data_IF_562937682988
#
_entry.id   IF_562937682988
#
_cell.length_a   1.000
_cell.length_b   1.000
_cell.length_c   1.000
_cell.angle_alpha   90.00
_cell.angle_beta   90.00
_cell.angle_gamma   90.00
#
_symmetry.space_group_name_H-M   'P 1'
#
loop_
_entity.id
_entity.type
_entity.pdbx_description
1 polymer ?
#
# COMPACT_ATOMS: atom_id res chain seq x y z
N UNK A 1 28.92 6.11 8.03
CA UNK A 1 27.74 6.37 8.28
C UNK A 1 27.23 7.81 8.21
N UNK A 2 26.85 8.31 7.53
CA UNK A 2 25.82 9.54 7.07
C UNK A 2 25.74 10.18 8.60
N UNK A 3 25.99 11.64 8.82
CA UNK A 3 25.96 12.23 10.40
C UNK A 3 24.21 12.59 10.29
N UNK A 4 23.77 11.94 11.58
CA UNK A 4 22.36 13.04 11.57
C UNK A 4 22.10 14.12 11.55
N UNK A 5 20.94 14.96 10.70
CA UNK A 5 20.38 15.74 10.46
C UNK A 5 20.69 16.48 11.91
N UNK A 6 20.85 17.98 12.04
CA UNK A 6 20.51 18.67 13.01
C UNK A 6 19.22 19.15 13.12
N UNK A 7 18.50 18.98 12.88
CA UNK A 7 16.64 18.81 13.16
C UNK A 7 16.74 17.38 14.01
N UNK A 8 17.42 16.35 13.28
CA UNK A 8 17.15 15.12 14.07
C UNK A 8 17.38 14.78 15.75
N UNK A 9 18.36 15.82 15.71
CA UNK A 9 19.02 15.76 17.55
C UNK A 9 18.20 17.00 18.60
N UNK A 10 17.28 17.88 17.81
CA UNK A 10 16.68 18.77 18.80
C UNK A 10 15.63 18.25 19.69
N UNK A 11 15.49 18.69 20.71
CA UNK A 11 14.46 18.54 21.33
C UNK A 11 13.17 18.21 21.22
N UNK A 12 12.06 17.16 21.38
CA UNK A 12 11.45 16.75 21.06
C UNK A 12 10.30 17.55 20.43
N UNK A 13 9.94 18.53 20.97
CA UNK A 13 9.26 19.48 21.18
C UNK A 13 9.51 20.77 19.86
N UNK A 14 10.54 20.92 19.74
CA UNK A 14 11.33 21.51 18.72
C UNK A 14 11.02 20.99 17.61
N UNK A 15 11.27 19.67 17.52
CA UNK A 15 11.77 19.00 16.62
C UNK A 15 10.07 18.77 15.45
N UNK A 16 9.09 18.50 16.76
CA UNK A 16 7.52 18.32 16.17
C UNK A 16 7.17 19.30 15.42
N UNK A 17 7.30 20.85 16.31
CA UNK A 17 7.39 22.01 15.56
C UNK A 17 7.73 22.32 14.86
N UNK A 18 8.88 21.92 14.18
CA UNK A 18 9.79 21.91 12.82
C UNK A 18 9.17 21.09 12.03
N UNK A 19 8.46 19.71 12.45
CA UNK A 19 8.12 18.69 11.69
C UNK A 19 6.46 19.19 10.47
N UNK A 20 5.87 19.78 12.08
CA UNK A 20 4.23 20.62 11.55
C UNK A 20 3.94 21.54 10.97
N UNK A 21 4.65 22.45 10.66
CA UNK A 21 5.47 23.40 10.25
C UNK A 21 6.02 23.18 8.85
N UNK A 22 6.42 22.47 8.32
CA UNK A 22 7.01 21.95 6.99
C UNK A 22 6.14 21.41 6.58
N UNK A 23 5.08 19.61 7.16
CA UNK A 23 4.33 19.53 6.40
C UNK A 23 2.69 20.23 6.14
N UNK A 24 2.42 21.25 7.05
CA UNK A 24 1.78 22.23 6.49
C UNK A 24 2.03 23.24 4.95
N UNK A 25 3.14 23.55 5.26
CA UNK A 25 3.62 24.32 3.87
C UNK A 25 3.57 25.50 3.98
N UNK A 26 2.94 26.24 5.37
CA UNK A 26 2.51 27.59 5.25
C UNK A 26 3.07 28.58 5.66
N UNK A 27 4.85 28.64 5.78
CA UNK A 27 5.33 29.50 5.73
C UNK A 27 6.82 29.13 4.95
N UNK A 28 7.36 29.92 3.99
CA UNK A 28 8.68 29.85 3.67
C UNK A 28 9.89 29.45 4.84
N UNK A 29 10.83 28.92 4.62
CA UNK A 29 11.87 28.73 5.34
C UNK A 29 12.45 29.78 5.78
N UNK A 30 12.39 30.88 5.31
CA UNK A 30 13.02 32.15 6.28
C UNK A 30 12.39 33.04 7.12
N UNK A 31 10.89 32.45 6.80
CA UNK A 31 9.63 32.65 7.79
C UNK A 31 9.59 31.84 9.48
N UNK A 32 9.88 30.55 9.07
CA UNK A 32 10.25 28.99 10.01
C UNK A 32 11.49 29.70 10.90
N UNK A 33 12.38 29.91 10.22
CA UNK A 33 13.78 30.24 11.14
C UNK A 33 13.22 31.78 11.85
N UNK A 34 12.69 32.43 11.36
CA UNK A 34 12.39 33.66 11.78
C UNK A 34 11.78 33.37 13.52
N UNK A 35 10.73 32.49 13.51
CA UNK A 35 10.18 32.09 13.95
C UNK A 35 10.13 31.11 15.30
N UNK A 36 10.73 29.94 14.58
CA UNK A 36 11.81 29.28 15.83
C UNK A 36 12.87 30.40 16.81
N UNK A 37 13.69 31.24 16.04
CA UNK A 37 14.30 32.53 16.81
C UNK A 37 13.80 32.83 17.91
N UNK A 38 12.16 33.40 17.48
CA UNK A 38 11.46 33.95 18.62
C UNK A 38 10.85 33.42 19.47
N UNK A 39 10.44 31.60 19.23
CA UNK A 39 9.79 30.67 20.14
C UNK A 39 10.71 29.87 21.25
N UNK A 40 12.32 30.00 20.52
CA UNK A 40 13.20 28.93 20.91
C UNK A 40 14.60 30.07 21.12
N UNK A 41 14.63 31.00 22.34
CA UNK A 41 15.62 31.92 22.19
C UNK A 41 16.39 31.71 22.87
N UNK A 42 16.10 30.25 23.62
CA UNK A 42 17.82 30.33 24.82
C UNK A 42 18.52 29.06 23.75
N UNK A 43 17.77 28.21 22.79
CA UNK A 43 18.75 27.39 21.89
C UNK A 43 18.93 28.50 20.63
N UNK A 44 18.39 28.99 20.06
CA UNK A 44 18.74 29.98 19.18
C UNK A 44 20.01 30.86 19.64
N UNK A 45 20.27 31.41 20.98
CA UNK A 45 21.32 32.20 21.63
C UNK A 45 22.36 30.96 21.76
N UNK A 46 22.29 29.43 21.95
CA UNK A 46 22.86 28.60 21.96
C UNK A 46 23.42 28.18 21.02
N UNK A 47 23.31 28.57 19.61
CA UNK A 47 23.48 28.14 17.70
C UNK A 47 23.20 26.52 17.83
N UNK A 48 21.82 26.25 18.47
CA UNK A 48 21.69 24.98 18.41
C UNK A 48 20.59 24.74 17.35
N UNK A 49 19.85 25.97 16.85
CA UNK A 49 18.62 25.87 16.00
C UNK A 49 19.49 25.44 14.46
N UNK A 50 18.51 24.87 13.72
CA UNK A 50 18.93 24.44 12.18
C UNK A 50 19.13 25.88 11.49
N UNK A 51 19.97 25.40 10.38
CA UNK A 51 20.39 26.47 9.33
C UNK A 51 19.34 26.29 8.44
N UNK A 52 19.44 27.20 7.05
CA UNK A 52 17.96 27.13 6.07
C UNK A 52 18.58 26.01 5.04
N UNK A 53 19.49 25.24 4.84
CA UNK A 53 19.86 24.40 4.47
C UNK A 53 19.34 23.08 4.56
N UNK A 54 19.56 22.98 6.14
CA UNK A 54 19.68 21.71 7.10
C UNK A 54 18.02 21.74 6.98
N UNK A 55 17.15 22.88 7.21
CA UNK A 55 15.89 23.06 7.24
C UNK A 55 15.35 22.66 6.08
N UNK A 56 16.16 22.82 4.19
CA UNK A 56 15.22 22.49 3.19
C UNK A 56 15.43 20.77 3.12
N UNK A 57 16.88 20.05 3.13
CA UNK A 57 17.07 18.74 3.10
C UNK A 57 16.03 17.87 4.03
N UNK A 58 15.85 18.30 5.14
CA UNK A 58 15.15 17.94 6.46
C UNK A 58 13.33 17.71 5.58
N UNK A 59 13.33 18.83 5.14
CA UNK A 59 11.47 18.95 4.51
C UNK A 59 11.71 18.14 3.09
N UNK A 60 12.74 18.18 2.25
CA UNK A 60 12.61 17.12 1.33
C UNK A 60 12.39 15.55 1.48
N UNK A 61 13.26 15.61 2.49
CA UNK A 61 13.00 13.92 3.31
C UNK A 61 11.15 14.04 4.01
N UNK A 62 11.25 14.61 4.60
CA UNK A 62 9.74 14.61 5.28
C UNK A 62 8.79 14.67 3.93
N UNK A 63 8.94 15.60 3.66
CA UNK A 63 7.68 15.73 1.89
C UNK A 63 7.75 14.73 1.53
N UNK A 64 8.72 13.57 0.78
CA UNK A 64 8.78 12.23 0.39
C UNK A 64 7.87 11.03 0.75
N UNK A 65 8.11 11.06 2.23
CA UNK A 65 7.97 10.29 3.08
C UNK A 65 6.23 10.32 3.73
N UNK A 66 5.89 11.75 3.83
CA UNK A 66 3.92 12.20 3.25
C UNK A 66 3.61 12.02 2.22
N UNK A 67 4.34 12.09 0.78
CA UNK A 67 3.66 12.01 -0.51
C UNK A 67 3.20 10.47 -0.19
N UNK A 68 4.16 9.35 0.26
CA UNK A 68 4.05 8.01 0.27
C UNK A 68 2.80 7.50 1.24
N UNK A 69 2.79 8.59 2.76
CA UNK A 69 1.64 8.00 3.29
C UNK A 69 0.46 8.57 2.57
N UNK A 70 -0.12 9.57 2.09
CA UNK A 70 -1.06 10.54 1.44
C UNK A 70 -1.30 9.67 -0.10
N UNK A 71 -0.57 8.82 -0.88
CA UNK A 71 -0.64 8.21 -2.13
C UNK A 71 -1.25 6.63 -1.11
N UNK A 72 -0.80 6.34 -0.19
CA UNK A 72 -1.03 4.66 0.60
C UNK A 72 -2.66 5.30 1.10
N UNK A 73 -3.02 6.79 1.76
CA UNK A 73 -4.18 6.83 2.36
C UNK A 73 -5.11 6.89 1.11
N UNK A 74 -5.13 7.46 -0.02
CA UNK A 74 -5.86 8.03 -1.43
C UNK A 74 -6.10 6.19 -1.76
N UNK A 75 -5.12 5.82 -1.77
CA UNK A 75 -5.36 3.97 -2.32
C UNK A 75 -6.05 3.56 -1.80
N UNK A 76 -6.05 3.30 -0.20
CA UNK A 76 -7.07 2.43 0.42
C UNK A 76 -8.29 3.04 0.70
N UNK A 77 -8.84 4.68 0.27
CA UNK A 77 -9.70 5.49 0.27
C UNK A 77 -10.66 4.90 -0.83
N UNK A 78 -10.06 4.55 -2.27
CA UNK A 78 -10.34 4.29 -3.10
C UNK A 78 -10.79 2.56 -3.12
N UNK A 79 -9.87 1.54 -2.43
CA UNK A 79 -10.07 0.58 -2.18
C UNK A 79 -11.43 0.21 -1.68
N UNK A 80 -11.84 1.21 -0.33
CA UNK A 80 -12.87 1.45 -0.04
C UNK A 80 -14.23 1.50 -0.86
N UNK A 81 -13.95 2.52 -1.89
CA UNK A 81 -15.16 3.12 -2.39
C UNK A 81 -15.65 2.32 -3.58
N UNK A 82 -14.63 1.37 -4.33
CA UNK A 82 -14.48 0.20 -5.20
C UNK A 82 -15.04 -1.13 -4.98
N UNK A 83 -15.23 -1.14 -3.72
CA UNK A 83 -14.99 -2.72 -2.72
C UNK A 83 -16.10 -3.10 -1.95
N UNK A 84 -17.29 -1.80 -1.80
CA UNK A 84 -18.12 -1.86 -1.19
C UNK A 84 -19.12 -2.54 -0.53
N UNK A 85 -18.89 -3.86 -1.72
CA UNK A 85 -19.89 -4.96 -1.80
C UNK A 85 -19.03 -6.49 -1.65
N UNK A 86 -17.69 -6.15 -2.29
CA UNK A 86 -17.13 -7.68 -2.82
C UNK A 86 -15.83 -7.61 -2.00
N UNK A 87 -16.21 -8.21 -1.11
CA UNK A 87 -14.01 -8.69 -0.24
C UNK A 87 -13.12 -8.62 -1.07
N UNK A 88 -13.71 -9.78 -2.27
CA UNK A 88 -12.03 -9.91 -3.53
C UNK A 88 -11.89 -8.84 -4.10
N UNK A 89 -12.59 -8.26 -4.54
CA UNK A 89 -11.85 -6.61 -4.87
C UNK A 89 -11.07 -5.86 -4.17
N UNK A 90 -11.45 -5.87 -2.75
CA UNK A 90 -10.31 -5.02 -2.16
C UNK A 90 -8.93 -5.84 -2.25
N UNK A 91 -9.20 -7.23 -2.22
CA UNK A 91 -7.63 -7.55 -1.90
C UNK A 91 -6.90 -7.79 -2.86
N UNK A 92 -7.38 -8.08 -4.35
CA UNK A 92 -7.08 -7.91 -5.55
C UNK A 92 -6.10 -6.39 -5.52
N UNK A 93 -6.99 -5.04 -5.19
CA UNK A 93 -6.44 -4.05 -4.95
C UNK A 93 -5.80 -3.52 -4.15
N UNK A 94 -5.38 -4.40 -3.01
CA UNK A 94 -4.17 -3.81 -2.33
C UNK A 94 -3.33 -4.94 -2.72
N UNK A 95 -3.12 -5.83 -3.11
CA UNK A 95 -1.76 -6.39 -3.96
C UNK A 95 -1.40 -5.80 -5.23
N UNK A 96 -2.34 -5.33 -5.91
CA UNK A 96 -1.91 -4.70 -6.98
C UNK A 96 -0.86 -2.69 -6.64
N UNK A 97 -1.83 -2.27 -5.57
CA UNK A 97 -0.71 -1.25 -5.31
C UNK A 97 0.16 -1.57 -4.37
N UNK A 98 0.32 -2.89 -3.74
CA UNK A 98 1.85 -3.37 -3.26
C UNK A 98 2.81 -3.25 -4.30
N UNK A 99 1.93 -4.10 -5.75
CA UNK A 99 3.18 -4.23 -6.32
C UNK A 99 3.81 -3.24 -7.47
N UNK A 100 3.16 -2.22 -7.60
CA UNK A 100 3.14 -0.52 -8.60
C UNK A 100 4.23 0.12 -7.08
N UNK A 101 3.78 0.27 -5.86
CA UNK A 101 5.12 0.93 -5.16
C UNK A 101 6.38 -0.04 -4.79
N UNK A 102 5.87 -1.20 -4.97
CA UNK A 102 7.59 -1.85 -5.29
C UNK A 102 8.16 -1.77 -7.03
N UNK A 103 7.30 -1.10 -7.24
CA UNK A 103 7.62 -1.10 -8.73
C UNK A 103 8.18 0.14 -8.98
N UNK A 104 8.10 1.23 -8.25
CA UNK A 104 8.17 2.79 -8.71
C UNK A 104 9.81 2.67 -7.42
N UNK A 105 9.59 1.90 -5.99
CA UNK A 105 11.09 1.65 -5.52
C UNK A 105 11.98 1.41 -6.37
N UNK A 106 11.50 0.19 -7.36
CA UNK A 106 12.84 -0.37 -8.04
C UNK A 106 13.44 0.86 -9.30
N UNK A 107 12.37 1.65 -9.69
CA UNK A 107 12.33 2.89 -10.45
C UNK A 107 13.18 3.47 -9.93
N UNK A 108 13.10 4.06 -8.84
CA UNK A 108 13.66 5.51 -7.87
C UNK A 108 15.05 4.58 -7.80
N UNK A 109 15.34 3.36 -7.37
CA UNK A 109 16.62 2.76 -6.97
C UNK A 109 17.74 2.74 -8.39
N UNK A 110 16.86 2.96 -9.21
CA UNK A 110 17.46 3.12 -10.95
C UNK A 110 17.57 3.88 -11.53
N UNK A 111 16.80 5.09 -11.02
CA UNK A 111 16.77 6.41 -11.38
C UNK A 111 18.12 7.34 -10.15
N UNK A 112 18.12 7.24 -9.15
CA UNK A 112 19.10 7.50 -8.52
C UNK A 112 20.90 7.29 -8.49
N UNK A 113 20.28 6.04 -9.58
CA UNK A 113 21.73 6.05 -10.52
C UNK A 113 21.84 7.59 -11.32
N UNK A 114 21.43 8.16 -11.48
CA UNK A 114 22.37 9.77 -11.92
C UNK A 114 23.14 9.93 -10.84
N UNK A 115 24.39 10.32 -11.03
CA UNK A 115 25.23 10.81 -10.23
C UNK A 115 24.88 11.77 -9.15
N UNK A 116 24.59 11.55 -7.92
CA UNK A 116 24.49 12.56 -6.92
C UNK A 116 25.31 13.74 -7.29
N UNK A 117 24.75 14.98 -6.73
CA UNK A 117 25.59 15.98 -7.04
C UNK A 117 26.60 16.30 -6.58
N UNK A 118 27.73 15.25 -5.54
CA UNK A 118 28.72 14.90 -4.77
C UNK A 118 30.09 14.26 -5.42
N UNK A 119 28.71 13.43 -6.41
CA UNK A 119 30.55 12.56 -7.58
C UNK A 119 30.61 11.67 -6.76
N UNK A 120 30.11 11.00 -5.80
CA UNK A 120 29.78 9.67 -5.62
C UNK A 120 29.42 8.67 -5.97
N UNK A 121 29.52 7.67 -5.94
CA UNK A 121 28.73 6.75 -6.91
C UNK A 121 27.85 5.55 -5.53
N UNK A 122 27.14 4.67 -5.43
CA UNK A 122 26.15 4.17 -4.53
C UNK A 122 27.44 2.82 -4.79
N UNK A 123 27.75 2.34 -3.73
CA UNK A 123 28.67 1.20 -3.49
C UNK A 123 27.40 -0.26 -4.39
N UNK A 124 28.09 -0.70 -5.14
CA UNK A 124 27.50 -1.81 -6.31
C UNK A 124 26.91 -3.45 -5.68
N UNK A 125 27.70 -2.97 -4.42
CA UNK A 125 27.93 -4.34 -3.42
C UNK A 125 26.76 -4.92 -2.61
N UNK A 126 26.37 -3.62 -1.72
CA UNK A 126 25.12 -3.12 -1.46
C UNK A 126 23.74 -2.70 -2.46
N UNK A 127 23.96 -2.34 -3.39
CA UNK A 127 23.06 -2.12 -4.11
C UNK A 127 22.66 -3.62 -5.04
N UNK A 128 23.20 -4.69 -5.26
CA UNK A 128 22.77 -5.82 -5.43
C UNK A 128 22.19 -6.40 -4.84
N UNK A 129 22.62 -6.44 -3.39
CA UNK A 129 22.02 -7.13 -2.16
C UNK A 129 20.66 -6.37 -1.83
N UNK A 130 20.14 -4.96 -2.12
CA UNK A 130 18.93 -4.28 -2.05
C UNK A 130 17.79 -5.06 -3.10
N UNK A 131 18.64 -5.31 -4.72
CA UNK A 131 17.80 -5.65 -5.40
C UNK A 131 17.48 -7.17 -4.75
N UNK A 132 18.36 -7.58 -4.78
CA UNK A 132 18.18 -9.49 -4.53
C UNK A 132 17.17 -9.29 -3.26
N UNK A 133 16.86 -8.71 -2.29
CA UNK A 133 16.29 -8.67 -1.24
C UNK A 133 14.62 -8.07 -2.02
N UNK A 134 15.03 -7.15 -2.71
CA UNK A 134 13.64 -6.57 -3.13
C UNK A 134 12.78 -7.93 -4.15
N UNK A 135 13.62 -8.05 -5.12
CA UNK A 135 13.43 -9.27 -5.70
C UNK A 135 12.33 -10.48 -5.50
N UNK A 136 13.56 -10.97 -3.88
CA UNK A 136 12.63 -12.22 -3.13
C UNK A 136 11.51 -11.96 -2.70
N UNK A 137 11.04 -10.22 -1.72
CA UNK A 137 10.17 -10.15 -1.83
C UNK A 137 9.07 -9.94 -2.42
N UNK A 138 9.53 -9.85 -3.86
CA UNK A 138 8.44 -9.36 -5.03
C UNK A 138 7.86 -11.06 -4.85
N UNK A 139 8.84 -11.86 -5.48
CA UNK A 139 8.45 -13.37 -5.44
C UNK A 139 7.81 -13.97 -4.39
N UNK A 140 7.93 -13.48 -3.46
CA UNK A 140 7.13 -13.88 -2.08
C UNK A 140 5.45 -13.45 -2.16
N UNK A 141 5.37 -12.18 -2.93
CA UNK A 141 3.93 -11.74 -2.67
C UNK A 141 3.72 -12.25 -3.98
N UNK A 142 3.87 -12.80 -5.39
CA UNK A 142 3.74 -13.12 -6.54
C UNK A 142 2.79 -14.73 -5.59
N UNK A 143 3.67 -15.60 -5.48
CA UNK A 143 3.52 -16.93 -4.81
C UNK A 143 2.22 -16.82 -3.66
N UNK A 144 2.18 -15.85 -3.13
CA UNK A 144 1.00 -15.24 -2.09
C UNK A 144 -0.63 -15.10 -2.49
N UNK A 145 0.02 -14.36 -3.61
CA UNK A 145 -1.25 -13.82 -4.76
C UNK A 145 -1.96 -15.14 -5.60
N UNK A 146 -1.27 -15.85 -5.90
CA UNK A 146 -1.35 -16.93 -6.98
C UNK A 146 -1.86 -17.75 -5.96
N UNK A 147 -1.70 -18.17 -4.83
CA UNK A 147 -2.46 -19.18 -3.55
C UNK A 147 -3.59 -18.70 -3.26
N UNK A 148 -3.56 -17.50 -3.09
CA UNK A 148 -4.94 -16.62 -2.80
C UNK A 148 -5.98 -16.92 -3.93
N UNK A 149 -5.92 -16.65 -4.96
CA UNK A 149 -6.77 -16.91 -6.32
C UNK A 149 -7.09 -18.33 -5.99
N UNK A 150 -5.95 -19.65 -6.00
CA UNK A 150 -6.36 -21.00 -6.08
C UNK A 150 -7.25 -21.53 -5.33
N UNK A 151 -7.54 -20.65 -4.15
CA UNK A 151 -7.94 -20.84 -2.56
C UNK A 151 -9.37 -20.63 -2.93
N UNK A 152 -9.78 -19.10 -2.93
CA UNK A 152 -10.85 -18.66 -4.01
C UNK A 152 -11.58 -19.20 -5.25
N UNK A 153 -11.09 -19.87 -6.05
CA UNK A 153 -11.47 -20.75 -7.15
C UNK A 153 -12.40 -22.51 -6.55
N UNK A 154 -11.27 -22.79 -5.48
CA UNK A 154 -11.37 -23.80 -4.57
C UNK A 154 -13.09 -23.60 -4.20
N UNK A 155 -13.04 -22.41 -3.24
CA UNK A 155 -14.00 -22.49 -2.40
C UNK A 155 -15.59 -22.19 -3.10
N UNK A 156 -15.15 -20.89 -4.68
CA UNK A 156 -16.47 -21.05 -5.27
C UNK A 156 -16.52 -22.26 -5.89
N UNK A 157 -15.98 -22.88 -6.12
CA UNK A 157 -16.65 -24.59 -7.10
C UNK A 157 -16.86 -25.13 -5.80
N UNK A 158 -16.38 -25.27 -4.54
CA UNK A 158 -17.13 -26.05 -3.59
C UNK A 158 -18.53 -25.29 -3.00
N UNK A 159 -18.60 -24.31 -3.20
CA UNK A 159 -20.30 -23.31 -2.81
C UNK A 159 -20.69 -23.80 -4.20
N UNK A 160 -20.52 -23.52 -5.11
CA UNK A 160 -21.38 -23.82 -5.99
C UNK A 160 -21.67 -25.52 -6.28
N UNK A 161 -20.88 -26.48 -6.13
CA UNK A 161 -21.46 -27.75 -6.14
C UNK A 161 -22.68 -28.02 -4.76
N UNK A 162 -22.14 -27.59 -3.30
CA UNK A 162 -23.10 -27.46 -2.45
C UNK A 162 -24.46 -26.73 -2.69
N UNK A 163 -24.43 -25.69 -3.20
CA UNK A 163 -25.46 -25.07 -3.91
C UNK A 163 -26.10 -25.77 -4.98
N UNK A 164 -25.88 -26.62 -5.94
CA UNK A 164 -26.69 -27.21 -6.70
C UNK A 164 -27.06 -28.19 -6.70
N UNK A 165 -26.60 -29.16 -5.16
CA UNK A 165 -26.79 -30.43 -4.49
C UNK A 165 -28.07 -30.14 -3.71
N UNK A 166 -28.44 -28.64 -2.89
CA UNK A 166 -29.10 -28.31 -2.10
C UNK A 166 -30.30 -27.97 -3.17
N UNK A 167 -30.47 -27.17 -4.28
CA UNK A 167 -31.58 -27.11 -5.09
C UNK A 167 -31.69 -28.30 -5.98
N UNK A 168 -31.31 -29.13 -6.27
CA UNK A 168 -31.85 -30.96 -6.56
C UNK A 168 -32.34 -31.37 -5.39
N UNK A 169 -31.86 -31.69 -4.52
CA UNK A 169 -32.62 -31.93 -3.53
C UNK A 169 -33.90 -31.35 -2.88
N UNK A 170 -33.79 -30.27 -3.07
CA UNK A 170 -35.44 -29.19 -2.84
C UNK A 170 -36.51 -29.90 -4.25
N UNK A 171 -35.75 -29.94 -5.48
CA UNK A 171 -36.49 -29.99 -7.00
C UNK A 171 -37.02 -31.32 -6.70
N UNK A 172 -36.32 -32.80 -5.89
CA UNK A 172 -36.93 -33.98 -5.98
C UNK A 172 -38.03 -34.12 -4.89
N UNK A 173 -37.99 -33.22 -3.54
CA UNK A 173 -38.57 -32.90 -2.47
C UNK A 173 -40.23 -32.65 -3.44
N UNK A 174 -39.92 -31.24 -4.50
CA UNK A 174 -41.06 -30.50 -4.89
C UNK A 174 -41.63 -31.67 -5.85
N UNK A 175 -40.69 -32.42 -6.50
CA UNK A 175 -41.68 -33.16 -7.49
C UNK A 175 -42.19 -33.96 -6.78
N UNK A 176 -41.81 -35.29 -6.14
CA UNK A 176 -42.61 -36.02 -4.90
C UNK A 176 -43.56 -35.22 -4.45
N UNK A 177 -44.09 -33.88 -4.06
CA UNK A 177 -45.17 -33.48 -3.87
C UNK A 177 -46.06 -32.83 -4.97
N UNK A 178 -45.76 -32.62 -5.89
CA UNK A 178 -46.30 -32.29 -7.01
C UNK A 178 -46.28 -33.17 -8.19
N UNK A 179 -46.35 -34.58 -7.93
CA UNK A 179 -46.50 -35.52 -8.94
C UNK A 179 -46.04 -35.58 -10.07
N UNK A 180 -44.38 -34.83 -10.10
CA UNK A 180 -44.13 -34.48 -11.24
C UNK A 180 -43.50 -35.80 -11.97
N UNK A 181 -43.26 -35.71 -13.20
CA UNK A 181 -42.41 -37.10 -14.26
C UNK A 181 -40.80 -36.97 -14.39
N UNK A 182 -40.21 -37.74 -14.66
CA UNK A 182 -38.79 -38.36 -14.25
C UNK A 182 -38.62 -37.22 -15.71
N UNK A 183 -39.05 -36.95 -16.80
CA UNK A 183 -38.80 -36.38 -17.81
C UNK A 183 -39.10 -35.02 -18.01
N UNK A 184 -39.97 -34.53 -17.08
CA UNK A 184 -40.21 -32.86 -16.16
C UNK A 184 -38.67 -32.91 -15.09
N UNK A 185 -38.48 -33.65 -14.34
CA UNK A 185 -37.49 -32.85 -13.29
C UNK A 185 -36.45 -33.27 -14.10
N UNK A 186 -35.92 -33.80 -15.23
CA UNK A 186 -34.22 -33.91 -15.85
C UNK A 186 -34.40 -32.47 -16.90
N UNK A 187 -35.93 -31.94 -16.90
CA UNK A 187 -35.85 -30.78 -17.57
C UNK A 187 -35.27 -29.88 -16.84
N UNK A 188 -36.01 -29.65 -15.48
CA UNK A 188 -35.71 -28.30 -14.53
C UNK A 188 -34.44 -28.68 -14.14
N UNK A 189 -33.70 -30.02 -14.48
CA UNK A 189 -32.16 -30.36 -13.50
C UNK A 189 -31.18 -29.30 -15.35
N UNK A 190 -31.45 -30.22 -16.39
CA UNK A 190 -30.39 -29.35 -17.16
C UNK A 190 -30.80 -28.12 -17.70
N UNK A 191 -32.05 -27.59 -18.08
CA UNK A 191 -32.49 -26.22 -18.64
C UNK A 191 -32.64 -25.15 -17.36
N UNK A 192 -32.57 -25.32 -15.75
CA UNK A 192 -32.74 -24.51 -15.10
C UNK A 192 -31.63 -24.23 -14.11
N UNK A 193 -30.98 -25.34 -13.47
CA UNK A 193 -30.25 -25.67 -13.19
C UNK A 193 -28.77 -25.18 -13.50
N UNK A 194 -28.86 -25.56 -15.01
CA UNK A 194 -27.51 -25.71 -16.55
C UNK A 194 -26.44 -27.10 -15.37
N UNK A 195 -27.13 -28.39 -15.43
CA UNK A 195 -26.69 -28.84 -14.97
C UNK A 195 -26.77 -30.20 -16.16
N UNK A 196 -25.06 -30.33 -16.33
CA UNK A 196 -25.36 -31.27 -17.72
C UNK A 196 -24.52 -32.70 -17.55
#
# INVERSE_FOLDING_TARGET
>A
MGRKSTVSRLPAEIKSYIEAMLATGAQTLDELIADLQARYPAESHAGQLPSRSALHRYGAKLDRRLAAIRASTEAAKLIQQHAGDDKDARSEALTAMVQSELFEAILALQEADEIGEDGEKADPGERVALLSKAAKNIATLTRSSINLKEFQARIEEATRKKLLAEQQANLEKIAKSQGMGREQVDFWIKEFLGVR
#
